data_IF_123298990166
#
_entry.id   IF_123298990166
#
_cell.length_a   1.000
_cell.length_b   1.000
_cell.length_c   1.000
_cell.angle_alpha   90.00
_cell.angle_beta   90.00
_cell.angle_gamma   90.00
#
_symmetry.space_group_name_H-M   'P 1'
#
loop_
_entity.id
_entity.type
_entity.pdbx_description
1 polymer ?
#
# COMPACT_ATOMS: atom_id res chain seq x y z
N UNK A 1 -12.32 -1.57 30.73
CA UNK A 1 -10.93 -1.73 30.72
C UNK A 1 -10.32 -0.70 29.56
N UNK A 2 -8.94 0.20 30.04
CA UNK A 2 -8.03 0.47 29.31
C UNK A 2 -7.24 0.27 29.08
N UNK A 3 -6.84 0.52 27.43
CA UNK A 3 -6.08 -0.47 26.28
C UNK A 3 -4.50 -0.45 27.18
N UNK A 4 -3.65 -1.25 27.44
CA UNK A 4 -2.26 -1.34 27.94
C UNK A 4 -1.80 -0.33 27.15
N UNK A 5 -0.74 0.70 27.41
CA UNK A 5 -0.22 1.97 26.53
C UNK A 5 1.57 1.00 26.79
N UNK A 6 2.30 1.23 25.40
CA UNK A 6 3.67 0.32 25.52
C UNK A 6 4.61 1.99 24.96
N UNK A 7 5.63 1.87 25.75
CA UNK A 7 6.71 2.70 25.43
C UNK A 7 7.18 2.67 23.72
N UNK A 8 7.50 3.79 22.70
CA UNK A 8 8.16 3.40 21.32
C UNK A 8 9.41 3.40 21.55
N UNK A 9 9.70 2.19 20.19
CA UNK A 9 11.07 1.88 20.04
C UNK A 9 11.74 2.58 19.55
N UNK A 10 11.26 4.12 19.13
CA UNK A 10 12.23 5.27 18.56
C UNK A 10 12.65 5.94 19.49
N UNK A 11 13.60 7.25 19.41
CA UNK A 11 13.34 8.18 20.36
C UNK A 11 11.87 9.44 19.56
N UNK A 12 11.89 10.70 20.06
CA UNK A 12 10.60 11.16 19.41
C UNK A 12 11.38 11.87 18.11
N UNK A 13 10.70 11.79 16.94
CA UNK A 13 11.20 12.08 15.83
C UNK A 13 10.91 11.70 14.54
N UNK A 14 11.19 12.37 13.13
CA UNK A 14 10.91 11.24 12.00
C UNK A 14 12.13 10.46 11.70
N UNK A 15 12.49 9.05 12.16
CA UNK A 15 13.33 8.13 11.80
C UNK A 15 13.00 7.58 10.09
N UNK A 16 13.69 7.93 9.00
CA UNK A 16 14.02 7.13 8.12
C UNK A 16 14.46 5.82 7.49
N UNK A 17 13.94 5.23 7.01
CA UNK A 17 13.75 3.43 6.88
C UNK A 17 13.55 2.97 5.57
N UNK A 18 14.65 2.41 5.18
CA UNK A 18 14.04 1.62 4.09
C UNK A 18 13.41 -0.32 4.29
N UNK A 19 12.54 -0.56 3.17
CA UNK A 19 11.70 -1.61 3.70
C UNK A 19 12.64 -2.81 4.49
N UNK A 20 14.24 -2.89 4.18
CA UNK A 20 15.21 -4.32 4.24
C UNK A 20 15.59 -3.60 5.66
N UNK A 21 15.45 -2.06 6.33
CA UNK A 21 16.21 -1.87 7.28
C UNK A 21 15.16 -2.55 8.63
N UNK A 22 13.97 -2.68 8.34
CA UNK A 22 12.53 -2.60 9.27
C UNK A 22 12.92 -4.20 10.08
N UNK A 23 13.63 -5.10 9.45
CA UNK A 23 13.69 -6.80 10.17
C UNK A 23 14.08 -6.22 11.83
N UNK A 24 15.34 -5.65 12.01
CA UNK A 24 16.45 -5.35 12.68
C UNK A 24 16.12 -4.74 14.03
N UNK A 25 15.39 -3.72 13.42
CA UNK A 25 14.74 -3.11 14.95
C UNK A 25 13.33 -3.30 15.11
N UNK A 26 12.18 -3.87 14.26
CA UNK A 26 11.13 -4.24 14.43
C UNK A 26 10.27 -5.97 14.50
N UNK A 27 11.52 -6.26 14.20
CA UNK A 27 11.13 -7.87 14.36
C UNK A 27 12.92 -8.38 15.10
N UNK A 28 13.53 -8.49 14.35
CA UNK A 28 14.75 -9.43 15.07
C UNK A 28 14.67 -9.17 16.92
N UNK A 29 14.59 -8.10 17.50
CA UNK A 29 14.81 -8.23 19.03
C UNK A 29 13.54 -8.74 19.21
N UNK A 30 12.32 -9.04 18.75
CA UNK A 30 11.21 -9.61 19.86
C UNK A 30 11.02 -10.97 19.45
N UNK A 31 11.96 -11.76 19.55
CA UNK A 31 12.26 -13.51 19.24
C UNK A 31 11.39 -14.06 19.33
N UNK A 32 10.07 -13.74 20.62
CA UNK A 32 8.74 -14.55 20.84
C UNK A 32 7.77 -14.20 19.95
N UNK A 33 7.96 -13.04 19.71
CA UNK A 33 6.63 -12.98 18.43
C UNK A 33 6.44 -12.97 17.23
N UNK A 34 6.11 -14.28 16.87
CA UNK A 34 4.75 -14.42 15.86
C UNK A 34 4.20 -13.69 14.94
N UNK A 35 3.75 -12.35 15.28
CA UNK A 35 3.09 -11.47 14.40
C UNK A 35 4.22 -10.48 13.93
N UNK A 36 4.86 -10.08 14.27
CA UNK A 36 5.94 -8.88 13.82
C UNK A 36 6.49 -9.53 12.12
N UNK A 37 6.72 -10.43 12.20
CA UNK A 37 7.76 -11.01 11.20
C UNK A 37 6.37 -11.34 9.82
N UNK A 38 4.76 -11.49 10.45
CA UNK A 38 3.68 -11.66 9.77
C UNK A 38 3.21 -10.44 8.87
N UNK A 39 3.10 -9.36 9.64
CA UNK A 39 3.10 -7.96 9.58
C UNK A 39 3.67 -7.22 8.22
N UNK A 40 5.51 -7.41 9.09
CA UNK A 40 6.28 -7.03 7.96
C UNK A 40 6.09 -7.64 6.44
N UNK A 41 5.92 -8.47 6.54
CA UNK A 41 5.50 -9.66 5.22
C UNK A 41 4.70 -9.20 4.75
N UNK A 42 3.40 -8.67 5.50
CA UNK A 42 1.89 -8.42 4.79
C UNK A 42 2.69 -6.55 4.19
N UNK A 43 3.49 -5.85 4.99
CA UNK A 43 4.08 -4.31 4.84
C UNK A 43 4.50 -4.96 3.19
N UNK A 44 5.74 -5.52 3.33
CA UNK A 44 6.74 -5.61 2.06
C UNK A 44 5.25 -6.00 1.15
N UNK A 45 4.55 -6.67 1.00
CA UNK A 45 3.45 -7.17 0.06
C UNK A 45 2.65 -5.70 -0.42
N UNK A 46 2.29 -5.22 0.53
CA UNK A 46 1.66 -3.81 -0.06
C UNK A 46 2.58 -2.88 -0.50
N UNK A 47 3.54 -2.73 -0.24
CA UNK A 47 4.61 -1.70 -0.69
C UNK A 47 5.11 -2.25 -1.98
N UNK A 48 5.02 -3.19 -2.45
CA UNK A 48 5.26 -4.27 -3.91
C UNK A 48 4.24 -3.80 -4.70
N UNK A 49 2.79 -3.89 -4.23
CA UNK A 49 1.72 -3.95 -5.20
C UNK A 49 1.54 -2.35 -5.46
N UNK A 50 1.77 -1.13 -4.38
CA UNK A 50 1.57 0.11 -4.51
C UNK A 50 2.46 0.47 -6.03
N UNK A 51 3.91 0.21 -5.80
CA UNK A 51 5.63 0.16 -7.01
C UNK A 51 4.78 -0.17 -7.72
N UNK A 52 3.80 -1.38 -7.95
CA UNK A 52 3.69 -2.31 -9.51
C UNK A 52 2.21 -1.41 -9.81
N UNK A 53 1.58 -0.23 -9.05
CA UNK A 53 0.68 0.43 -9.68
C UNK A 53 1.08 1.75 -9.95
N UNK A 54 2.61 2.14 -9.96
CA UNK A 54 3.18 2.86 -9.94
C UNK A 54 3.47 4.45 -9.19
N UNK A 55 2.50 4.14 -7.93
CA UNK A 55 2.45 5.23 -7.08
C UNK A 55 4.13 5.35 -6.62
N UNK A 56 4.36 6.26 -6.72
CA UNK A 56 5.60 6.98 -5.84
C UNK A 56 5.12 7.72 -4.78
N UNK A 57 5.67 7.80 -3.51
CA UNK A 57 5.59 7.98 -2.16
C UNK A 57 6.38 7.73 -1.26
N UNK A 58 5.97 8.62 0.30
CA UNK A 58 6.58 7.95 1.12
C UNK A 58 5.66 6.95 2.45
N UNK A 59 6.08 6.13 2.61
CA UNK A 59 5.01 5.60 3.95
C UNK A 59 5.69 5.81 5.36
N UNK A 60 4.60 6.06 6.02
CA UNK A 60 4.88 6.77 7.06
C UNK A 60 3.52 5.67 7.79
N UNK A 61 4.82 5.12 9.42
CA UNK A 61 4.52 4.15 10.18
C UNK A 61 3.91 4.54 11.33
N UNK A 62 3.08 4.02 11.98
CA UNK A 62 2.81 4.70 13.49
C UNK A 62 2.18 3.48 14.76
N UNK A 63 1.90 3.36 15.49
CA UNK A 63 0.90 2.95 16.32
C UNK A 63 1.35 1.78 17.35
N UNK A 64 0.69 0.54 17.11
CA UNK A 64 1.33 -0.69 18.40
C UNK A 64 2.45 -2.08 17.51
N UNK A 65 2.46 -1.17 16.23
CA UNK A 65 4.09 -2.51 15.77
C UNK A 65 5.51 -1.41 16.07
N UNK A 66 5.51 0.08 16.11
CA UNK A 66 6.35 0.36 16.52
C UNK A 66 6.87 1.10 18.11
N UNK A 67 5.91 0.14 18.87
CA UNK A 67 5.98 1.04 20.12
C UNK A 67 6.47 -1.16 20.81
N UNK A 68 6.87 -1.15 22.13
CA UNK A 68 7.60 -2.24 22.81
C UNK A 68 6.37 -3.18 22.80
N UNK A 69 4.95 -3.11 22.23
CA UNK A 69 4.04 -4.52 22.35
C UNK A 69 4.84 -5.69 21.38
N UNK A 70 4.84 -6.78 22.13
CA UNK A 70 5.49 -7.91 21.52
C UNK A 70 4.69 -8.79 20.54
N UNK A 71 3.17 -8.51 20.69
CA UNK A 71 2.25 -9.21 19.84
C UNK A 71 1.43 -7.92 19.01
N UNK A 72 1.71 -7.08 17.83
CA UNK A 72 1.03 -5.68 17.71
C UNK A 72 0.04 -6.38 16.82
N UNK A 73 -1.39 -6.03 16.90
CA UNK A 73 -2.51 -6.34 15.77
C UNK A 73 -2.05 -6.11 14.19
N UNK A 74 -2.10 -4.89 14.28
CA UNK A 74 -1.94 -4.19 12.85
C UNK A 74 -0.51 -3.30 12.41
N UNK A 75 -0.30 -2.73 11.08
CA UNK A 75 0.57 -1.74 10.99
C UNK A 75 -0.31 -0.45 10.75
N UNK A 76 0.17 0.63 11.82
CA UNK A 76 -1.38 1.71 10.76
C UNK A 76 0.06 2.17 10.20
N UNK A 77 -0.59 2.74 9.11
CA UNK A 77 0.29 3.20 8.14
C UNK A 77 -0.40 4.42 7.31
N UNK A 78 0.18 5.58 6.99
CA UNK A 78 -0.28 6.48 6.06
C UNK A 78 0.96 6.52 4.74
N UNK A 79 -0.13 6.25 3.61
CA UNK A 79 0.56 7.04 2.24
C UNK A 79 0.75 8.11 2.00
N UNK A 80 1.72 8.89 2.02
CA UNK A 80 1.91 10.03 1.36
C UNK A 80 2.70 9.86 -0.22
N UNK A 81 1.28 10.20 -1.06
CA UNK A 81 1.52 10.45 -2.81
C UNK A 81 2.30 11.63 -3.12
N UNK A 82 3.74 11.28 -3.72
CA UNK A 82 3.65 12.91 -4.10
C UNK A 82 3.94 12.63 -5.79
N UNK A 83 2.92 11.54 -6.27
CA UNK A 83 2.64 11.79 -7.60
C UNK A 83 0.97 12.54 -7.79
N UNK A 84 1.27 13.53 -8.15
CA UNK A 84 -0.58 13.81 -9.02
C UNK A 84 -0.74 13.37 -10.11
N UNK A 85 -1.52 12.49 -10.31
CA UNK A 85 -2.52 11.52 -11.21
C UNK A 85 -3.83 11.96 -10.76
N UNK A 86 -4.05 13.29 -12.19
CA UNK A 86 -5.08 13.51 -11.85
C UNK A 86 -6.11 12.60 -12.07
N UNK A 87 -6.73 11.88 -11.58
CA UNK A 87 -7.97 10.84 -11.80
C UNK A 87 -9.27 11.76 -12.55
N UNK A 88 -9.40 11.58 -13.46
CA UNK A 88 -10.93 11.69 -14.16
C UNK A 88 -11.86 10.48 -13.82
N UNK A 89 -12.86 10.93 -13.37
CA UNK A 89 -13.57 9.94 -12.35
C UNK A 89 -14.74 9.79 -13.46
N UNK A 90 -14.83 9.33 -14.72
CA UNK A 90 -15.52 9.07 -15.16
C UNK A 90 -16.68 8.46 -14.77
N UNK A 91 -18.32 8.72 -14.39
CA UNK A 91 -19.32 8.41 -13.64
C UNK A 91 -19.90 7.99 -15.28
N UNK A 92 -19.93 6.86 -15.39
CA UNK A 92 -20.93 5.80 -16.38
C UNK A 92 -22.69 6.17 -15.29
N UNK A 93 -23.53 6.19 -16.16
CA UNK A 93 -24.48 6.41 -15.78
C UNK A 93 -24.71 4.41 -16.42
N UNK A 94 -25.57 3.81 -15.92
CA UNK A 94 -26.02 2.47 -16.34
C UNK A 94 -26.57 2.49 -17.81
N UNK A 95 -26.86 3.78 -18.53
CA UNK A 95 -26.95 3.67 -20.28
C UNK A 95 -24.95 4.04 -20.76
N UNK A 96 -24.66 4.65 -20.26
CA UNK A 96 -22.99 4.66 -20.72
C UNK A 96 -22.67 3.35 -20.78
N UNK A 97 -22.57 2.33 -19.72
CA UNK A 97 -21.76 0.98 -19.82
C UNK A 97 -22.40 0.71 -20.75
N UNK A 98 -23.40 0.75 -21.63
CA UNK A 98 -23.73 -0.59 -23.21
C UNK A 98 -23.14 0.42 -24.34
N UNK A 99 -23.16 1.66 -24.42
CA UNK A 99 -22.29 2.75 -25.16
C UNK A 99 -20.66 2.31 -25.54
N UNK A 100 -19.88 2.02 -24.31
CA UNK A 100 -18.84 1.60 -24.03
C UNK A 100 -18.08 0.30 -24.80
N UNK A 101 -19.52 -0.60 -24.35
CA UNK A 101 -19.21 -2.02 -24.50
C UNK A 101 -19.66 -1.98 -26.15
N UNK A 102 -20.01 -1.05 -26.91
CA UNK A 102 -20.61 -1.10 -28.28
C UNK A 102 -19.51 -0.10 -29.18
N UNK A 103 -19.29 0.51 -28.63
CA UNK A 103 -17.58 1.42 -28.80
C UNK A 103 -16.69 -0.01 -29.04
N UNK A 104 -16.38 -0.32 -27.76
CA UNK A 104 -15.22 -1.59 -27.90
C UNK A 104 -15.54 -2.79 -28.62
N UNK A 105 -16.38 -3.03 -29.01
CA UNK A 105 -16.84 -4.19 -30.22
C UNK A 105 -17.30 -3.57 -31.22
N UNK A 106 -17.38 -2.53 -31.63
CA UNK A 106 -16.96 -2.00 -33.34
C UNK A 106 -15.85 -1.82 -33.36
N UNK A 107 -14.86 -1.24 -32.54
CA UNK A 107 -13.27 -1.32 -33.25
C UNK A 107 -12.85 -2.56 -33.59
N UNK A 108 -13.18 -3.47 -32.58
CA UNK A 108 -12.54 -4.73 -32.97
C UNK A 108 -13.11 -5.40 -34.21
N UNK A 109 -13.99 -4.59 -35.01
CA UNK A 109 -14.36 -5.15 -36.93
C UNK A 109 -13.91 -4.34 -37.39
N UNK A 110 -13.09 -3.32 -37.63
CA UNK A 110 -12.46 -2.75 -38.59
C UNK A 110 -11.10 -4.04 -39.06
N UNK A 111 -11.44 -4.57 -40.45
CA UNK A 111 -10.40 -4.99 -40.70
C UNK A 111 -9.46 -4.15 -41.10
N UNK A 112 -8.50 -4.63 -40.80
CA UNK A 112 -6.79 -3.84 -41.00
C UNK A 112 -6.91 -4.06 -42.50
N UNK A 113 -7.49 -3.12 -43.33
CA UNK A 113 -6.96 -3.01 -45.10
C UNK A 113 -5.79 -2.68 -45.35
N UNK A 114 -4.83 -3.57 -45.32
CA UNK A 114 -3.39 -3.36 -45.74
C UNK A 114 -3.44 -3.27 -47.10
N UNK A 115 -2.67 -2.44 -47.77
CA UNK A 115 -2.77 -1.65 -49.21
C UNK A 115 -1.65 -0.78 -49.25
N UNK A 116 -0.39 -1.89 -49.84
CA UNK A 116 1.10 -1.40 -50.55
C UNK A 116 2.09 -0.93 -49.69
#
# INVERSE_FOLDING_TARGET
>A
MSKPEFPHLLPAGFHRFTLDELPATFVEPFTYSQRRPMLLEGLRKFAVELSALGIKGELWFDGSFVCEKNEPDDVDLVVIIVTFYRFEVIICSPLDMELSYLVQNSASRLPFCSNQ
#
